data_IF_311369893061
#
_entry.id   IF_311369893061
#
_cell.length_a   1.000
_cell.length_b   1.000
_cell.length_c   1.000
_cell.angle_alpha   90.00
_cell.angle_beta   90.00
_cell.angle_gamma   90.00
#
_symmetry.space_group_name_H-M   'P 1'
#
loop_
_entity.id
_entity.type
_entity.pdbx_description
1 polymer ?
#
# COMPACT_ATOMS: atom_id res chain seq x y z
N UNK A 1 -5.77 -0.57 -23.40
CA UNK A 1 -5.26 -0.97 -22.07
C UNK A 1 -3.76 -1.61 -22.18
N UNK A 2 -2.72 -1.62 -21.07
CA UNK A 2 -1.79 -2.59 -21.17
C UNK A 2 -2.12 -3.68 -20.61
N UNK A 3 -1.43 -5.07 -21.40
CA UNK A 3 -1.99 -5.97 -20.53
C UNK A 3 -1.49 -5.79 -19.14
N UNK A 4 -2.09 -6.71 -18.22
CA UNK A 4 -2.00 -6.97 -16.97
C UNK A 4 -1.90 -5.30 -15.91
N UNK A 5 -2.34 -4.40 -16.44
CA UNK A 5 -3.19 -3.56 -16.06
C UNK A 5 -4.40 -3.38 -15.68
N UNK A 6 -5.22 -3.42 -14.38
CA UNK A 6 -6.61 -3.85 -14.23
C UNK A 6 -6.76 -2.97 -14.35
N UNK A 7 -6.66 -1.78 -13.93
CA UNK A 7 -6.92 -0.09 -13.80
C UNK A 7 -5.89 0.64 -13.87
N UNK A 8 -6.63 1.80 -14.56
CA UNK A 8 -6.29 3.19 -14.82
C UNK A 8 -6.31 3.80 -13.36
N UNK A 9 -5.08 3.87 -12.91
CA UNK A 9 -4.93 4.95 -11.55
C UNK A 9 -4.00 6.05 -12.09
N UNK A 10 -3.86 7.04 -10.76
CA UNK A 10 -3.22 7.93 -10.90
C UNK A 10 -3.92 8.98 -10.04
N UNK A 11 -5.25 9.28 -9.74
CA UNK A 11 -5.88 10.16 -8.67
C UNK A 11 -5.97 8.70 -7.47
N UNK A 12 -5.58 9.96 -6.64
CA UNK A 12 -5.45 9.20 -5.02
C UNK A 12 -6.64 8.90 -4.77
N UNK A 13 -6.58 7.90 -3.72
CA UNK A 13 -7.66 7.23 -3.27
C UNK A 13 -9.09 6.82 -4.00
N UNK A 14 -8.86 6.69 -5.18
CA UNK A 14 -9.66 5.54 -6.41
C UNK A 14 -9.62 3.95 -5.79
N UNK A 15 -8.42 3.66 -6.11
CA UNK A 15 -7.80 2.69 -5.78
C UNK A 15 -8.78 1.23 -5.01
N UNK A 16 -8.94 1.88 -3.80
CA UNK A 16 -9.35 0.79 -3.00
C UNK A 16 -11.03 1.03 -3.21
N UNK A 17 -11.89 2.04 -3.87
CA UNK A 17 -12.91 1.71 -4.12
C UNK A 17 -13.19 0.74 -5.15
N UNK A 18 -12.62 1.02 -6.02
CA UNK A 18 -12.34 -0.24 -7.19
C UNK A 18 -12.06 -1.56 -6.77
N UNK A 19 -10.88 -1.46 -6.35
CA UNK A 19 -10.69 -2.97 -5.83
C UNK A 19 -11.84 -3.54 -4.79
N UNK A 20 -12.60 -2.72 -4.03
CA UNK A 20 -13.53 -2.96 -2.97
C UNK A 20 -14.67 -3.60 -4.15
N UNK A 21 -15.32 -3.15 -5.45
CA UNK A 21 -16.01 -3.29 -6.22
C UNK A 21 -15.43 -4.78 -6.73
N UNK A 22 -14.31 -5.42 -7.30
CA UNK A 22 -13.69 -6.44 -8.01
C UNK A 22 -14.18 -7.67 -6.51
N UNK A 23 -14.05 -7.24 -5.04
CA UNK A 23 -13.86 -8.20 -4.68
C UNK A 23 -15.39 -8.40 -4.09
N UNK A 24 -15.97 -7.76 -3.86
CA UNK A 24 -17.32 -8.05 -3.88
C UNK A 24 -18.19 -8.35 -5.07
N UNK A 25 -17.96 -8.54 -6.47
CA UNK A 25 -18.45 -8.91 -7.39
C UNK A 25 -17.88 -10.83 -7.51
N UNK A 26 -16.38 -10.62 -6.87
CA UNK A 26 -16.09 -11.97 -6.98
C UNK A 26 -16.24 -12.76 -5.85
N UNK A 27 -17.04 -12.28 -5.02
CA UNK A 27 -17.57 -12.89 -3.70
C UNK A 27 -18.46 -13.65 -4.45
N UNK A 28 -19.83 -12.43 -5.02
CA UNK A 28 -20.96 -12.84 -5.41
C UNK A 28 -21.14 -13.92 -6.84
N UNK A 29 -19.95 -13.82 -7.07
CA UNK A 29 -19.76 -15.02 -8.35
C UNK A 29 -19.36 -16.28 -7.76
N UNK A 30 -19.07 -16.34 -6.14
CA UNK A 30 -18.20 -17.48 -5.69
C UNK A 30 -17.35 -17.68 -6.30
N UNK A 31 -16.59 -17.27 -6.73
CA UNK A 31 -14.42 -16.63 -7.77
C UNK A 31 -14.15 -16.63 -6.17
N UNK A 32 -13.14 -17.52 -5.83
CA UNK A 32 -12.07 -17.73 -5.06
C UNK A 32 -10.54 -16.84 -5.16
N UNK A 33 -11.08 -15.77 -5.99
CA UNK A 33 -10.16 -14.75 -6.60
C UNK A 33 -9.74 -13.90 -5.56
N UNK A 34 -8.40 -13.45 -4.99
CA UNK A 34 -7.56 -12.75 -4.27
C UNK A 34 -7.68 -11.13 -4.61
N UNK A 35 -8.15 -10.21 -4.17
CA UNK A 35 -8.05 -8.98 -4.88
C UNK A 35 -6.98 -8.20 -3.81
N UNK A 36 -5.37 -7.90 -4.45
CA UNK A 36 -4.81 -6.86 -3.47
C UNK A 36 -4.99 -5.43 -4.25
N UNK A 37 -4.44 -4.47 -2.94
CA UNK A 37 -4.36 -2.87 -3.23
C UNK A 37 -3.20 -2.78 -2.90
N UNK A 38 -2.30 -1.64 -3.39
CA UNK A 38 -1.41 -1.43 -2.38
C UNK A 38 -1.77 0.68 -2.60
N UNK A 39 -1.83 0.88 -1.42
CA UNK A 39 -1.74 2.27 -1.04
C UNK A 39 -0.36 2.60 -0.92
N UNK A 40 -0.45 3.88 -0.63
CA UNK A 40 0.71 4.64 -0.11
C UNK A 40 0.07 5.34 1.12
N UNK A 41 0.76 5.42 2.90
CA UNK A 41 0.02 6.33 3.78
C UNK A 41 -0.21 7.72 3.92
N UNK A 42 0.73 8.59 2.99
CA UNK A 42 -0.40 9.69 2.52
C UNK A 42 -1.27 9.62 1.25
N UNK A 43 -1.90 8.63 0.88
CA UNK A 43 -2.79 8.21 0.16
C UNK A 43 -4.54 8.02 1.44
N UNK A 44 -3.69 8.39 2.06
CA UNK A 44 -4.95 7.96 3.65
C UNK A 44 -5.42 8.82 3.65
N UNK A 45 -5.00 9.89 3.26
CA UNK A 45 -5.43 11.50 3.40
C UNK A 45 -7.05 11.64 3.10
N UNK A 46 -7.33 10.76 1.40
CA UNK A 46 -8.05 10.66 1.02
C UNK A 46 -9.10 10.03 1.72
N UNK A 47 -10.79 10.59 1.61
CA UNK A 47 -11.84 10.18 2.46
C UNK A 47 -12.48 9.21 1.81
N UNK A 48 -12.49 8.70 0.46
CA UNK A 48 -12.86 7.42 -0.11
C UNK A 48 -12.32 6.16 0.50
N UNK A 49 -11.23 6.35 0.32
CA UNK A 49 -10.32 5.37 1.26
C UNK A 49 -11.01 4.93 2.47
N UNK A 50 -11.55 6.11 3.54
CA UNK A 50 -12.05 6.04 4.93
C UNK A 50 -13.80 5.48 4.98
N UNK A 51 -14.59 5.67 3.52
CA UNK A 51 -15.45 5.30 2.98
C UNK A 51 -15.74 3.74 2.71
N UNK A 52 -14.18 3.31 1.96
CA UNK A 52 -14.04 2.02 1.51
C UNK A 52 -13.29 1.13 2.61
N UNK A 53 -12.83 1.53 3.45
CA UNK A 53 -12.49 0.53 5.05
C UNK A 53 -13.57 0.24 5.80
N UNK A 54 -14.84 1.14 5.80
CA UNK A 54 -16.06 1.20 6.47
C UNK A 54 -16.92 -0.06 5.50
N UNK A 55 -17.16 0.07 4.50
CA UNK A 55 -17.70 -0.70 3.32
C UNK A 55 -17.57 -1.86 3.52
N UNK A 56 -15.94 -2.02 3.03
CA UNK A 56 -15.22 -3.46 3.22
C UNK A 56 -15.31 -4.28 4.13
N UNK A 57 -15.28 -3.22 5.55
CA UNK A 57 -15.55 -4.44 6.87
C UNK A 57 -17.11 -4.82 7.24
N UNK A 58 -17.90 -3.79 6.65
CA UNK A 58 -19.37 -4.15 7.08
C UNK A 58 -19.33 -5.30 5.97
N UNK A 59 -19.06 -5.52 5.25
CA UNK A 59 -19.65 -6.29 3.97
C UNK A 59 -18.64 -7.91 3.96
N UNK A 60 -17.41 -7.90 5.39
CA UNK A 60 -16.78 -8.88 5.56
C UNK A 60 -16.21 -9.53 3.93
N UNK A 61 -15.50 -8.44 3.67
CA UNK A 61 -14.44 -8.94 2.53
C UNK A 61 -13.54 -9.34 2.54
N UNK A 62 -13.25 -10.50 2.94
CA UNK A 62 -12.46 -11.64 3.08
C UNK A 62 -11.39 -12.07 1.94
N UNK A 63 -11.68 -11.85 1.02
CA UNK A 63 -11.13 -12.02 -0.23
C UNK A 63 -10.05 -10.70 -0.48
N UNK A 64 -10.77 -9.80 0.47
CA UNK A 64 -9.74 -8.12 -0.36
C UNK A 64 -8.10 -8.19 0.88
N UNK A 65 -7.28 -7.69 0.47
CA UNK A 65 -6.17 -7.71 1.08
C UNK A 65 -5.54 -5.86 0.78
N UNK A 66 -5.34 -4.85 1.52
CA UNK A 66 -4.71 -3.83 1.33
C UNK A 66 -3.79 -4.22 1.80
N UNK A 67 -2.41 -3.21 1.23
CA UNK A 67 -0.99 -3.40 1.55
C UNK A 67 -0.61 -1.59 1.83
N UNK A 68 -0.66 -1.30 2.83
CA UNK A 68 0.07 0.18 2.64
C UNK A 68 1.23 0.69 2.91
N UNK A 69 2.21 0.65 1.93
CA UNK A 69 3.15 1.80 1.52
C UNK A 69 3.43 2.44 2.92
N UNK A 70 4.04 2.16 3.88
CA UNK A 70 4.24 2.94 5.05
C UNK A 70 5.51 3.68 5.15
N UNK A 71 5.72 4.86 3.90
CA UNK A 71 7.30 5.30 4.45
C UNK A 71 7.46 6.63 4.95
N UNK A 72 6.57 7.45 5.36
CA UNK A 72 6.65 8.22 6.23
C UNK A 72 6.16 9.35 5.70
N UNK A 73 6.51 9.42 4.35
CA UNK A 73 6.64 11.04 3.14
C UNK A 73 5.68 11.19 2.14
N UNK A 74 5.29 12.27 1.95
CA UNK A 74 3.99 12.50 0.97
C UNK A 74 4.84 14.31 0.09
N UNK A 75 3.44 14.84 -0.51
CA UNK A 75 3.98 15.59 -1.80
C UNK A 75 4.54 16.87 -0.98
N UNK A 76 3.98 17.11 0.60
CA UNK A 76 4.03 18.56 1.23
C UNK A 76 5.46 18.23 2.63
N UNK A 77 5.61 17.03 3.09
CA UNK A 77 6.51 17.03 4.28
C UNK A 77 6.50 15.43 4.61
N UNK A 78 6.72 14.94 5.72
CA UNK A 78 6.45 13.91 6.59
C UNK A 78 5.02 13.40 6.29
N UNK A 79 4.45 12.09 6.27
CA UNK A 79 3.03 12.24 6.72
C UNK A 79 2.51 13.17 8.15
N UNK A 80 3.36 12.57 9.28
CA UNK A 80 3.08 12.99 10.41
C UNK A 80 3.11 14.59 10.49
N UNK A 81 3.89 15.21 9.74
CA UNK A 81 3.47 17.32 9.91
C UNK A 81 1.96 17.58 8.88
N UNK A 82 1.73 16.59 8.18
CA UNK A 82 0.63 17.14 7.16
C UNK A 82 -0.51 16.68 7.92
N UNK A 83 -0.76 14.79 8.31
CA UNK A 83 -1.92 14.32 8.69
C UNK A 83 -1.71 13.17 9.18
N UNK A 84 -1.47 13.76 10.88
CA UNK A 84 -1.15 12.55 11.42
C UNK A 84 -2.34 11.72 11.94
N UNK A 85 -1.93 10.43 11.31
CA UNK A 85 -3.14 9.43 11.21
C UNK A 85 -3.03 8.01 12.32
N UNK A 86 -1.61 8.75 13.09
CA UNK A 86 -1.67 7.06 14.24
C UNK A 86 -3.17 7.67 15.39
N UNK A 87 -2.98 6.29 16.30
CA UNK A 87 -3.02 5.03 15.73
C UNK A 87 -3.50 4.30 14.87
N UNK A 88 -2.90 4.42 13.35
CA UNK A 88 -3.77 4.07 12.17
C UNK A 88 -4.26 2.23 12.13
N UNK A 89 -3.50 1.53 13.04
CA UNK A 89 -3.93 0.09 13.26
C UNK A 89 -5.32 0.05 13.90
N UNK A 90 -5.58 0.90 14.66
CA UNK A 90 -6.90 0.58 15.59
C UNK A 90 -7.59 1.53 14.78
N UNK A 91 -7.54 2.43 14.14
CA UNK A 91 -8.90 3.03 13.39
C UNK A 91 -8.78 2.17 12.52
N UNK A 92 -8.08 1.14 11.76
CA UNK A 92 -8.66 0.47 11.01
C UNK A 92 -9.14 -1.25 11.41
N UNK A 93 -9.14 -1.56 12.85
CA UNK A 93 -9.40 -2.45 13.36
C UNK A 93 -10.80 -1.95 13.59
N UNK A 94 -11.17 -0.80 14.32
CA UNK A 94 -12.33 -0.17 14.63
C UNK A 94 -13.31 -0.51 13.51
N UNK A 95 -13.38 -0.98 12.19
CA UNK A 95 -14.11 -0.84 10.47
C UNK A 95 -14.20 -2.45 10.73
N UNK A 96 -13.56 -3.37 11.38
CA UNK A 96 -13.60 -4.90 11.34
C UNK A 96 -12.41 -5.73 10.87
N UNK A 97 -11.62 -5.05 10.39
CA UNK A 97 -10.57 -5.28 9.53
C UNK A 97 -9.10 -6.23 10.66
N UNK A 98 -8.48 -7.31 9.85
CA UNK A 98 -7.59 -7.78 10.24
C UNK A 98 -6.52 -6.95 10.08
N UNK A 99 -6.00 -6.32 10.93
CA UNK A 99 -4.65 -5.73 10.52
C UNK A 99 -2.80 -6.23 11.19
N UNK A 100 -2.36 -6.65 10.26
CA UNK A 100 -0.63 -7.09 10.28
C UNK A 100 0.07 -5.59 9.97
N UNK A 101 1.37 -6.12 10.63
CA UNK A 101 2.56 -5.30 10.73
C UNK A 101 3.34 -5.89 9.91
N UNK A 102 4.07 -5.19 8.97
CA UNK A 102 5.65 -6.06 8.89
C UNK A 102 7.20 -4.77 8.67
N UNK A 103 8.26 -5.48 8.43
CA UNK A 103 9.31 -4.79 7.63
C UNK A 103 9.26 -5.33 6.86
N UNK A 104 8.67 -4.00 5.38
CA UNK A 104 8.43 -4.12 4.24
C UNK A 104 9.80 -4.09 3.16
N UNK A 105 11.04 -4.27 3.86
CA UNK A 105 12.53 -4.61 3.24
C UNK A 105 13.00 -5.77 3.64
N UNK A 106 12.37 -6.60 4.66
CA UNK A 106 12.37 -7.73 5.16
C UNK A 106 11.58 -8.82 4.20
N UNK A 107 12.28 -9.83 3.77
CA UNK A 107 11.93 -10.87 2.56
C UNK A 107 10.89 -11.85 3.51
N UNK A 108 11.60 -12.31 4.72
CA UNK A 108 11.17 -12.80 5.70
C UNK A 108 9.83 -12.50 6.44
N UNK A 109 9.66 -11.52 6.98
CA UNK A 109 8.65 -10.59 7.18
C UNK A 109 7.44 -10.76 6.34
N UNK A 110 7.54 -10.25 5.20
CA UNK A 110 6.77 -10.30 4.15
C UNK A 110 6.10 -11.53 3.82
N UNK A 111 7.04 -12.76 3.49
CA UNK A 111 6.60 -13.88 2.87
C UNK A 111 5.34 -14.51 4.67
N UNK A 112 6.23 -14.25 5.79
CA UNK A 112 5.11 -14.49 7.14
C UNK A 112 3.77 -13.88 6.84
N UNK A 113 3.91 -12.64 6.79
CA UNK A 113 2.52 -12.15 6.30
C UNK A 113 1.50 -12.50 5.59
N UNK A 114 2.52 -12.55 4.11
CA UNK A 114 1.22 -12.73 3.02
C UNK A 114 1.07 -14.55 3.23
N UNK A 115 1.85 -15.55 4.01
CA UNK A 115 1.37 -17.08 4.10
C UNK A 115 0.84 -17.23 5.21
N UNK A 116 0.28 -16.34 5.96
CA UNK A 116 -0.78 -16.21 7.10
C UNK A 116 -1.82 -16.24 6.19
N UNK A 117 -2.92 -17.71 6.82
CA UNK A 117 -4.34 -17.49 6.27
C UNK A 117 -4.62 -16.60 6.98
N UNK A 118 -5.94 -16.21 5.91
CA UNK A 118 -6.96 -15.00 5.91
C UNK A 118 -7.85 -14.93 6.91
N UNK A 119 -8.43 -14.10 8.00
CA UNK A 119 -9.51 -14.57 8.76
C UNK A 119 -10.55 -14.50 8.30
N UNK A 120 -11.25 -15.50 8.30
CA UNK A 120 -12.61 -15.43 8.02
C UNK A 120 -13.64 -14.19 8.19
N UNK A 121 -14.09 -13.59 7.27
CA UNK A 121 -15.18 -12.55 7.41
C UNK A 121 -14.72 -11.63 8.09
N UNK A 122 -13.37 -11.04 7.16
CA UNK A 122 -12.82 -9.91 7.44
C UNK A 122 -11.71 -9.68 6.51
N UNK A 123 -11.69 -8.38 5.96
CA UNK A 123 -10.95 -8.22 4.98
C UNK A 123 -9.16 -8.02 5.44
N UNK A 124 -8.12 -7.66 5.07
CA UNK A 124 -7.08 -7.61 5.56
C UNK A 124 -6.42 -6.25 5.10
N UNK A 125 -5.86 -5.89 6.37
CA UNK A 125 -4.58 -4.78 5.83
C UNK A 125 -3.28 -4.79 6.48
N UNK A 126 -2.17 -4.70 5.48
CA UNK A 126 -0.96 -4.98 6.21
C UNK A 126 -0.12 -3.38 5.91
N UNK A 127 0.10 -3.04 7.09
CA UNK A 127 1.05 -2.28 7.00
C UNK A 127 2.44 -2.65 6.87
N UNK A 128 3.41 -2.17 5.66
CA UNK A 128 4.62 -2.63 5.71
C UNK A 128 5.37 -1.42 5.41
N UNK A 129 6.39 -1.24 7.27
CA UNK A 129 7.43 0.17 7.12
C UNK A 129 8.22 -0.13 6.06
N UNK A 130 8.33 0.62 5.44
CA UNK A 130 9.27 0.95 4.04
C UNK A 130 10.22 2.47 4.26
N UNK A 131 10.96 2.65 3.71
CA UNK A 131 12.10 3.78 3.28
C UNK A 131 11.56 3.98 1.95
N UNK A 132 11.23 5.41 1.56
CA UNK A 132 11.46 5.58 0.13
C UNK A 132 12.63 5.96 -0.41
N UNK A 133 12.79 5.19 -1.82
CA UNK A 133 13.99 4.80 -2.62
C UNK A 133 15.16 3.95 -2.00
N UNK A 134 15.00 3.15 -1.20
CA UNK A 134 15.55 2.28 -0.28
C UNK A 134 16.59 1.43 -1.06
N UNK A 135 17.63 0.97 -1.14
CA UNK A 135 19.10 0.68 -1.67
C UNK A 135 19.43 1.55 -2.41
N UNK A 136 18.98 2.93 -3.18
CA UNK A 136 19.70 3.78 -3.81
C UNK A 136 19.83 4.96 -3.11
N UNK A 137 21.74 5.22 -2.35
CA UNK A 137 21.59 6.35 -1.35
C UNK A 137 21.21 7.83 -1.95
N UNK A 138 20.89 7.77 -3.45
CA UNK A 138 20.89 9.24 -4.12
C UNK A 138 19.16 9.38 -3.69
N UNK A 139 18.28 8.64 -3.21
CA UNK A 139 16.77 8.86 -2.76
C UNK A 139 16.26 8.16 -1.69
N UNK A 140 17.23 7.17 -1.21
CA UNK A 140 17.05 6.51 0.29
C UNK A 140 16.54 7.82 1.55
N UNK A 141 15.10 7.74 1.67
CA UNK A 141 14.76 8.52 2.67
C UNK A 141 14.71 9.58 2.56
N UNK A 142 15.12 10.27 1.41
CA UNK A 142 14.94 11.65 1.29
C UNK A 142 13.39 12.39 0.67
N UNK A 143 13.01 13.86 1.15
CA UNK A 143 11.46 14.17 0.97
C UNK A 143 12.04 14.23 -1.00
N UNK A 144 13.01 15.14 -1.84
CA UNK A 144 13.13 15.42 -3.20
C UNK A 144 12.53 14.17 -3.77
N UNK A 145 12.52 12.70 -3.29
CA UNK A 145 12.91 11.65 -4.23
C UNK A 145 11.22 11.39 -4.84
N UNK A 146 10.72 12.12 -4.48
CA UNK A 146 9.14 11.91 -4.81
C UNK A 146 8.77 12.13 -6.26
N UNK A 147 9.67 13.48 -6.54
CA UNK A 147 9.34 13.81 -8.21
C UNK A 147 10.55 13.86 -9.24
N UNK A 148 12.00 13.90 -8.31
CA UNK A 148 13.30 13.86 -8.86
C UNK A 148 13.56 13.01 -9.55
N UNK A 149 13.38 14.00 -10.73
CA UNK A 149 14.42 13.17 -11.84
C UNK A 149 16.27 12.97 -12.14
N UNK A 150 16.70 12.30 -12.57
CA UNK A 150 18.28 12.08 -12.59
C UNK A 150 18.66 12.14 -13.98
N UNK A 151 19.68 13.02 -14.33
CA UNK A 151 20.64 13.36 -15.35
C UNK A 151 21.16 11.81 -15.67
N UNK A 152 21.94 11.84 -17.04
CA UNK A 152 22.02 10.68 -17.40
C UNK A 152 23.69 10.18 -16.53
N UNK A 153 24.69 11.00 -16.43
CA UNK A 153 25.34 11.25 -15.31
C UNK A 153 25.51 10.66 -13.99
N UNK A 154 24.33 11.35 -13.48
CA UNK A 154 23.75 10.80 -11.89
C UNK A 154 23.21 8.91 -12.29
N UNK A 155 22.31 8.92 -13.41
CA UNK A 155 21.85 7.25 -13.47
C UNK A 155 23.22 6.70 -13.42
N UNK A 156 24.05 7.10 -14.73
CA UNK A 156 25.09 6.24 -14.58
C UNK A 156 25.85 6.00 -13.50
N UNK A 157 26.44 6.28 -12.71
CA UNK A 157 26.79 6.48 -10.96
C UNK A 157 25.66 5.25 -10.28
N UNK A 158 24.67 5.76 -10.00
CA UNK A 158 23.59 4.72 -9.64
C UNK A 158 23.49 3.28 -9.89
N UNK A 159 23.50 2.81 -11.55
CA UNK A 159 24.08 1.88 -11.73
C UNK A 159 24.95 1.21 -11.61
N UNK A 160 26.69 2.00 -11.93
CA UNK A 160 27.56 1.27 -11.39
C UNK A 160 27.71 0.75 -10.11
N UNK A 161 26.84 1.25 -9.33
CA UNK A 161 26.91 1.00 -7.99
C UNK A 161 25.95 -0.39 -7.68
N UNK A 162 24.85 -0.49 -8.08
CA UNK A 162 24.42 -1.42 -7.94
C UNK A 162 24.38 -2.69 -8.86
N UNK A 163 25.09 -2.72 -9.97
CA UNK A 163 25.44 -3.86 -10.52
C UNK A 163 27.08 -4.67 -9.98
N UNK A 164 27.41 -3.65 -8.81
CA UNK A 164 28.51 -4.07 -8.12
C UNK A 164 28.42 -5.01 -6.32
N UNK A 165 27.06 -5.03 -6.40
CA UNK A 165 26.25 -5.64 -5.02
C UNK A 165 25.47 -7.05 -6.05
#
# INVERSE_FOLDING_TARGET
MVPGVELSTGSLGHALPVGIGFATSFKNDNKKNRIFVLLSDGELDEGSNWEGFMFAGHHHLDNLTVIIDKNGLQGYAETKKVLDLSPLKKKIESFGWEVKKCDGHDFGSLKTVFKQRQSLNKPRMIIAKTIKGKGVPYFEGRFDSHYKSVDEKTKQEILNKFIKL
#
